data_IF_489349617218
#
_entry.id   IF_489349617218
#
_cell.length_a   1.000
_cell.length_b   1.000
_cell.length_c   1.000
_cell.angle_alpha   90.00
_cell.angle_beta   90.00
_cell.angle_gamma   90.00
#
_symmetry.space_group_name_H-M   'P 1'
#
loop_
_entity.id
_entity.type
_entity.pdbx_description
1 polymer ?
#
# COMPACT_ATOMS: atom_id res chain seq x y z
N UNK A 1 -8.43 29.56 10.21
CA UNK A 1 -9.01 28.75 9.42
C UNK A 1 -9.01 28.51 8.01
N UNK A 2 -8.79 27.83 7.39
CA UNK A 2 -8.15 27.13 5.74
C UNK A 2 -9.84 26.46 5.41
N UNK A 3 -10.72 27.11 4.36
CA UNK A 3 -11.31 25.82 4.72
C UNK A 3 -10.53 25.02 3.20
N UNK A 4 -10.97 23.81 3.18
CA UNK A 4 -10.53 22.43 2.28
C UNK A 4 -10.77 23.20 0.69
N UNK A 5 -10.71 24.05 0.53
CA UNK A 5 -10.49 24.92 -0.95
C UNK A 5 -8.81 25.23 -1.33
N UNK A 6 -8.61 25.52 -0.21
CA UNK A 6 -7.16 25.78 -0.25
C UNK A 6 -5.52 24.65 0.18
N UNK A 7 -6.11 23.67 0.41
CA UNK A 7 -5.38 22.58 -0.24
C UNK A 7 -4.42 21.88 -1.26
N UNK A 8 -5.04 22.82 -2.77
CA UNK A 8 -4.59 22.29 -3.66
C UNK A 8 -4.30 23.75 -4.30
N UNK A 9 -3.73 24.06 -5.05
CA UNK A 9 -3.35 25.05 -6.08
C UNK A 9 -3.14 24.56 -6.77
N UNK A 10 -3.31 25.63 -8.29
CA UNK A 10 -3.03 25.17 -9.47
C UNK A 10 -3.76 24.61 -10.45
N UNK A 11 -2.63 23.30 -11.28
CA UNK A 11 -3.70 22.79 -11.95
C UNK A 11 -3.53 21.51 -11.12
N UNK A 12 -3.25 20.88 -9.86
CA UNK A 12 -4.13 20.08 -9.17
C UNK A 12 -5.49 20.43 -8.89
N UNK A 13 -6.15 21.73 -8.17
CA UNK A 13 -7.17 22.22 -8.00
C UNK A 13 -8.21 22.29 -9.51
N UNK A 14 -7.56 21.86 -10.43
CA UNK A 14 -8.48 21.84 -11.82
C UNK A 14 -8.60 20.65 -11.96
N UNK A 15 -7.97 19.73 -11.37
CA UNK A 15 -8.56 18.32 -11.81
C UNK A 15 -9.04 17.75 -10.81
N UNK A 16 -8.92 17.95 -9.06
CA UNK A 16 -10.06 17.49 -8.74
C UNK A 16 -11.13 18.21 -8.06
N UNK A 17 -12.15 18.57 -9.03
CA UNK A 17 -13.46 18.95 -8.66
C UNK A 17 -13.84 18.26 -7.82
N UNK A 18 -14.45 18.37 -6.39
CA UNK A 18 -15.52 18.07 -5.62
C UNK A 18 -16.19 18.55 -5.67
N UNK A 19 -17.80 18.09 -5.90
CA UNK A 19 -18.92 18.46 -6.11
C UNK A 19 -19.15 18.20 -4.69
N UNK A 20 -19.97 19.19 -3.89
CA UNK A 20 -20.66 19.17 -2.83
C UNK A 20 -21.82 17.80 -2.38
N UNK A 21 -22.71 18.02 -3.67
CA UNK A 21 -23.71 17.29 -3.43
C UNK A 21 -23.02 15.74 -3.42
N UNK A 22 -22.10 15.10 -4.27
CA UNK A 22 -21.46 14.17 -3.83
C UNK A 22 -20.61 13.88 -2.30
N UNK A 23 -20.27 15.10 -1.35
CA UNK A 23 -19.63 14.54 0.07
C UNK A 23 -20.79 14.60 0.30
N UNK A 24 -21.70 14.85 0.38
CA UNK A 24 -23.52 14.88 1.16
C UNK A 24 -23.89 13.16 0.85
N UNK A 25 -23.88 13.02 -0.32
CA UNK A 25 -23.92 11.03 -0.75
C UNK A 25 -23.33 10.40 0.10
N UNK A 26 -21.83 11.11 0.32
CA UNK A 26 -20.89 9.89 1.25
C UNK A 26 -21.11 10.09 2.34
N UNK A 27 -21.58 11.11 3.13
CA UNK A 27 -21.78 11.28 4.59
C UNK A 27 -22.94 10.24 5.32
N UNK A 28 -23.97 10.20 3.84
CA UNK A 28 -25.17 9.18 3.97
C UNK A 28 -24.80 7.21 4.00
N UNK A 29 -23.89 7.45 3.39
CA UNK A 29 -23.56 6.02 3.35
C UNK A 29 -23.97 5.14 4.24
N UNK A 30 -23.62 3.81 4.52
CA UNK A 30 -24.06 3.39 5.95
C UNK A 30 -23.04 1.43 5.26
N UNK A 31 -23.10 1.31 6.12
CA UNK A 31 -22.63 -0.52 5.97
C UNK A 31 -23.90 -1.21 4.61
N UNK A 32 -24.71 -0.91 5.20
CA UNK A 32 -26.76 -1.57 4.21
C UNK A 32 -26.37 -1.51 3.11
N UNK A 33 -25.49 -0.35 2.46
CA UNK A 33 -25.70 0.35 1.16
C UNK A 33 -24.51 -0.39 0.34
N UNK A 34 -23.72 -0.67 0.59
CA UNK A 34 -22.67 -1.65 -0.29
C UNK A 34 -22.66 -3.08 -0.13
N UNK A 35 -22.05 -3.87 -1.20
CA UNK A 35 -22.25 -5.64 -0.78
C UNK A 35 -20.95 -5.98 -0.48
N UNK A 36 -20.95 -6.77 0.35
CA UNK A 36 -19.51 -7.86 0.49
C UNK A 36 -18.68 -7.91 -0.66
N UNK A 37 -17.55 -8.13 -0.91
CA UNK A 37 -17.06 -8.94 -1.84
C UNK A 37 -17.33 -10.11 -1.92
N UNK A 38 -17.20 -10.45 -3.09
CA UNK A 38 -17.11 -11.87 -3.64
C UNK A 38 -16.13 -13.03 -3.36
N UNK A 39 -14.37 -12.21 -3.10
CA UNK A 39 -13.11 -12.61 -3.36
C UNK A 39 -12.54 -12.12 -2.06
N UNK A 40 -11.65 -12.24 -1.44
CA UNK A 40 -10.56 -11.82 -0.39
C UNK A 40 -9.44 -12.01 -1.53
N UNK A 41 -8.62 -11.03 -1.49
CA UNK A 41 -7.10 -10.86 -2.20
C UNK A 41 -5.42 -10.15 -0.79
N UNK A 42 -4.93 -11.10 -1.05
CA UNK A 42 -3.80 -10.64 -0.26
C UNK A 42 -2.48 -10.60 -1.16
N UNK A 43 -1.00 -10.03 -1.03
CA UNK A 43 0.09 -10.32 -1.59
C UNK A 43 1.49 -10.86 -0.07
N UNK A 44 1.81 -11.46 -0.65
CA UNK A 44 2.64 -11.95 -0.09
C UNK A 44 4.44 -11.32 -0.33
N UNK A 45 4.98 -10.68 0.90
CA UNK A 45 5.56 -9.76 0.54
C UNK A 45 6.74 -10.30 1.64
N UNK A 46 8.05 -9.30 1.23
CA UNK A 46 9.01 -9.20 2.51
C UNK A 46 9.05 -8.03 2.76
N UNK A 47 9.34 -6.85 3.79
CA UNK A 47 9.16 -6.03 4.20
C UNK A 47 10.56 -5.03 4.54
N UNK A 48 10.87 -4.11 3.71
CA UNK A 48 12.30 -4.05 3.77
C UNK A 48 12.34 -2.29 4.47
N UNK A 49 12.23 -1.60 5.17
CA UNK A 49 12.69 -0.26 5.80
C UNK A 49 13.90 0.12 5.37
N UNK A 50 14.52 0.42 4.82
CA UNK A 50 15.10 0.89 3.70
C UNK A 50 16.13 1.82 5.30
N UNK A 51 15.31 3.21 5.79
CA UNK A 51 15.97 4.03 6.81
C UNK A 51 14.85 4.23 7.65
N UNK A 52 15.13 4.18 8.93
CA UNK A 52 14.25 5.01 10.03
C UNK A 52 14.38 6.61 9.73
N UNK A 53 15.19 7.07 8.76
CA UNK A 53 14.81 8.70 8.93
C UNK A 53 14.13 9.18 8.16
N UNK A 54 12.98 10.36 8.30
CA UNK A 54 11.98 10.92 7.78
C UNK A 54 12.17 12.15 8.15
N UNK A 55 11.97 12.75 6.84
CA UNK A 55 12.32 14.77 7.08
C UNK A 55 10.61 15.56 7.95
N UNK A 56 9.50 14.64 7.88
CA UNK A 56 8.46 14.88 9.26
C UNK A 56 8.73 14.06 10.47
N UNK A 57 7.76 14.66 10.76
CA UNK A 57 7.26 14.00 12.60
C UNK A 57 5.80 13.97 12.98
N UNK A 58 5.53 13.29 11.93
CA UNK A 58 4.14 13.45 12.44
C UNK A 58 3.69 12.35 13.39
N UNK A 59 2.91 12.89 14.39
CA UNK A 59 2.36 12.69 16.03
C UNK A 59 1.55 11.49 16.14
N UNK A 60 1.51 10.68 15.29
CA UNK A 60 0.94 9.26 15.45
C UNK A 60 1.95 8.10 15.04
N UNK A 61 3.09 8.54 14.24
CA UNK A 61 4.00 7.67 13.28
C UNK A 61 5.35 7.32 14.71
N UNK A 62 5.48 6.15 14.62
CA UNK A 62 6.73 5.63 15.35
C UNK A 62 8.04 4.91 14.73
N UNK A 63 7.90 5.09 13.22
CA UNK A 63 8.75 4.78 12.71
C UNK A 63 9.86 5.38 12.55
N UNK A 64 9.90 6.71 12.65
CA UNK A 64 11.43 7.47 12.63
C UNK A 64 11.82 8.16 13.91
N UNK A 65 13.44 7.45 13.25
CA UNK A 65 14.21 7.94 14.48
C UNK A 65 14.98 9.74 14.49
N UNK A 66 15.91 10.03 15.77
CA UNK A 66 16.24 11.02 15.28
C UNK A 66 17.45 11.48 14.99
N UNK A 67 18.01 12.34 13.89
CA UNK A 67 18.96 12.88 13.72
C UNK A 67 19.90 12.10 14.24
N UNK A 68 21.36 11.33 14.27
CA UNK A 68 22.32 10.62 14.35
C UNK A 68 21.91 9.37 14.95
N UNK A 69 20.40 9.01 15.19
CA UNK A 69 20.03 7.48 15.38
C UNK A 69 19.66 6.74 14.66
N UNK A 70 19.11 7.42 13.33
CA UNK A 70 18.54 6.70 12.34
C UNK A 70 20.00 6.08 11.59
N UNK A 71 19.33 5.01 10.99
CA UNK A 71 19.83 3.58 10.32
C UNK A 71 19.58 3.74 8.97
N UNK A 72 20.92 2.96 8.13
CA UNK A 72 20.39 2.72 6.47
C UNK A 72 20.65 1.60 6.44
N UNK A 73 20.27 0.22 5.97
CA UNK A 73 20.14 -0.68 5.70
C UNK A 73 21.25 -0.61 4.40
N UNK A 74 22.30 -1.38 4.47
CA UNK A 74 23.37 -1.89 3.27
C UNK A 74 22.98 -2.54 2.34
N UNK A 75 23.37 -2.31 1.24
CA UNK A 75 22.59 -3.19 -0.29
C UNK A 75 23.02 -4.63 -0.03
N UNK A 76 23.77 -5.20 1.25
CA UNK A 76 24.43 -6.81 1.65
C UNK A 76 23.13 -7.18 2.48
N UNK A 77 22.40 -6.14 3.42
CA UNK A 77 21.74 -6.30 4.42
C UNK A 77 20.53 -6.60 3.27
N UNK A 78 19.70 -5.62 2.32
CA UNK A 78 19.23 -5.71 1.60
C UNK A 78 18.65 -7.29 1.00
N UNK A 79 19.74 -7.34 0.22
CA UNK A 79 19.82 -8.61 -0.50
C UNK A 79 20.00 -9.85 0.16
N UNK A 80 20.58 -9.77 1.77
CA UNK A 80 20.17 -11.17 2.65
C UNK A 80 18.55 -11.49 2.64
N UNK A 81 18.00 -10.04 3.08
CA UNK A 81 16.49 -9.78 3.52
C UNK A 81 15.78 -10.25 2.14
N UNK A 82 16.62 -10.08 1.26
CA UNK A 82 15.25 -10.25 0.29
C UNK A 82 15.28 -11.76 -0.49
N UNK A 83 16.69 -12.38 -0.09
CA UNK A 83 17.08 -14.00 -0.36
C UNK A 83 15.80 -14.62 1.38
N UNK A 84 15.75 -14.13 2.35
CA UNK A 84 15.19 -14.92 3.33
C UNK A 84 13.50 -14.45 2.67
N UNK A 85 13.29 -13.89 2.17
CA UNK A 85 11.74 -13.61 1.19
C UNK A 85 11.29 -14.25 0.51
N UNK A 86 12.35 -14.61 -0.56
CA UNK A 86 12.35 -15.63 -1.96
C UNK A 86 12.37 -16.77 -1.47
N UNK A 87 13.11 -17.43 -0.32
CA UNK A 87 12.84 -18.56 0.21
C UNK A 87 11.81 -19.18 0.88
N UNK A 88 11.10 -17.94 1.60
CA UNK A 88 9.76 -18.09 1.68
C UNK A 88 8.53 -18.06 1.10
N UNK A 89 9.05 -18.19 -0.10
CA UNK A 89 8.25 -17.68 -0.99
C UNK A 89 7.33 -16.73 -1.57
N UNK A 90 7.41 -15.39 -0.95
CA UNK A 90 7.01 -14.03 -1.42
C UNK A 90 6.85 -13.76 -2.93
N UNK A 91 6.47 -13.05 -3.19
CA UNK A 91 6.52 -12.81 -4.42
C UNK A 91 6.81 -11.50 -4.48
N UNK A 92 6.57 -10.38 -3.91
CA UNK A 92 6.56 -9.00 -3.48
C UNK A 92 7.85 -8.65 -2.03
N UNK A 93 8.40 -7.57 -2.73
CA UNK A 93 9.12 -6.67 -1.86
C UNK A 93 9.16 -5.44 -1.42
N UNK A 94 8.88 -5.29 -0.64
CA UNK A 94 8.20 -3.85 -0.25
C UNK A 94 8.83 -3.00 0.24
N UNK A 95 9.44 -1.67 -0.52
CA UNK A 95 10.01 -0.73 -0.10
C UNK A 95 9.41 -0.20 0.87
N UNK A 96 9.80 0.77 1.90
CA UNK A 96 9.07 1.41 2.95
C UNK A 96 9.74 2.35 3.93
N UNK A 97 9.87 3.48 3.75
CA UNK A 97 10.94 4.09 4.14
C UNK A 97 10.39 5.90 4.55
N UNK A 98 10.64 6.63 5.44
CA UNK A 98 10.51 8.05 5.71
C UNK A 98 10.66 9.21 4.88
N UNK A 99 9.89 9.69 3.98
CA UNK A 99 9.93 11.17 3.38
C UNK A 99 11.28 11.39 3.32
N UNK A 100 11.97 12.20 2.15
CA UNK A 100 13.52 12.92 1.60
C UNK A 100 14.27 12.90 3.04
N UNK A 101 14.40 11.34 3.56
CA UNK A 101 15.43 11.32 4.65
C UNK A 101 16.89 11.38 4.61
N UNK A 102 17.46 11.81 3.30
CA UNK A 102 18.94 12.34 3.23
C UNK A 102 18.76 13.54 3.12
N UNK A 103 17.40 14.38 2.89
CA UNK A 103 17.33 15.94 3.29
C UNK A 103 17.80 16.44 4.36
N UNK A 104 17.21 15.73 5.40
CA UNK A 104 17.39 15.98 6.83
C UNK A 104 18.25 15.69 7.76
N UNK A 105 18.81 14.01 6.96
CA UNK A 105 19.63 13.33 7.92
C UNK A 105 20.95 13.58 7.07
N UNK A 106 21.91 14.45 7.72
CA UNK A 106 23.55 14.42 7.36
C UNK A 106 23.78 12.55 7.09
N UNK A 107 23.70 12.45 8.25
CA UNK A 107 24.33 10.97 8.09
C UNK A 107 23.93 10.02 7.43
N UNK A 108 22.62 9.96 6.82
CA UNK A 108 22.03 9.24 5.38
C UNK A 108 22.84 10.03 4.45
N UNK A 109 22.36 11.30 3.84
CA UNK A 109 23.53 11.13 2.64
C UNK A 109 24.65 11.27 2.74
N UNK A 110 25.66 11.12 4.09
CA UNK A 110 27.19 11.38 3.74
C UNK A 110 27.17 9.56 3.52
N UNK A 111 26.32 8.65 4.49
CA UNK A 111 26.59 7.15 3.94
C UNK A 111 25.82 6.75 2.43
N UNK A 112 24.73 7.59 1.97
CA UNK A 112 25.15 7.26 0.61
C UNK A 112 25.75 7.76 -0.29
N UNK A 113 26.59 9.06 -0.04
CA UNK A 113 27.81 9.16 -0.93
C UNK A 113 28.86 8.27 -0.63
N UNK A 114 29.04 7.50 0.25
CA UNK A 114 29.90 6.78 0.37
C UNK A 114 30.08 5.31 -0.27
N UNK A 115 28.76 5.13 -0.48
CA UNK A 115 28.59 3.96 -1.01
C UNK A 115 28.33 4.21 -2.26
N UNK A 116 28.31 5.71 -3.26
CA UNK A 116 28.92 5.65 -4.56
C UNK A 116 27.02 6.47 -4.80
N UNK A 117 26.30 6.79 -3.94
CA UNK A 117 24.70 6.79 -4.19
C UNK A 117 24.45 8.81 -4.31
N UNK A 118 23.83 9.56 -5.31
CA UNK A 118 23.89 10.82 -4.96
C UNK A 118 22.71 11.16 -4.25
N UNK A 119 21.36 10.35 -3.93
CA UNK A 119 20.35 10.05 -3.37
C UNK A 119 19.68 9.29 -2.93
N UNK A 120 18.83 8.96 -2.28
CA UNK A 120 18.19 7.35 -1.44
C UNK A 120 17.10 7.27 -2.50
N UNK A 121 16.51 7.93 -3.75
CA UNK A 121 15.64 7.40 -4.58
C UNK A 121 16.99 6.78 -5.48
N UNK A 122 18.41 7.24 -6.32
CA UNK A 122 19.01 6.49 -6.57
C UNK A 122 19.68 5.11 -5.82
N UNK A 123 19.85 5.00 -4.56
CA UNK A 123 19.89 3.81 -3.84
C UNK A 123 18.57 3.37 -3.83
N UNK A 124 17.64 3.52 -3.79
CA UNK A 124 15.91 2.22 -4.02
C UNK A 124 16.10 1.87 -5.06
N UNK A 125 16.19 2.75 -6.24
CA UNK A 125 16.64 1.87 -7.79
C UNK A 125 17.32 0.90 -7.41
N UNK A 126 18.71 0.88 -7.31
CA UNK A 126 19.39 -0.20 -7.12
C UNK A 126 18.88 -0.97 -6.20
N UNK A 127 18.31 -1.39 -5.42
CA UNK A 127 17.52 -2.18 -4.43
C UNK A 127 16.72 -2.91 -4.95
N UNK A 128 15.55 -1.99 -5.69
CA UNK A 128 14.76 -2.53 -6.97
C UNK A 128 15.56 -3.52 -8.04
N UNK A 129 16.57 -3.05 -8.24
CA UNK A 129 16.87 -3.68 -9.51
C UNK A 129 17.78 -5.72 -8.63
N UNK A 130 18.28 -5.53 -7.19
CA UNK A 130 18.40 -6.47 -6.42
C UNK A 130 17.18 -7.61 -5.98
N UNK A 131 16.47 -6.91 -6.05
CA UNK A 131 15.29 -7.30 -5.71
C UNK A 131 14.54 -8.14 -7.20
N UNK A 132 14.79 -7.39 -8.32
CA UNK A 132 14.67 -8.45 -9.20
C UNK A 132 15.77 -9.60 -9.57
N UNK A 133 16.89 -9.95 -8.84
CA UNK A 133 18.06 -10.71 -9.09
C UNK A 133 17.27 -11.66 -8.42
N UNK A 134 16.89 -11.16 -7.32
CA UNK A 134 16.97 -12.04 -6.15
C UNK A 134 15.02 -12.97 -6.55
N UNK A 135 14.75 -12.59 -7.45
CA UNK A 135 13.00 -13.41 -7.70
C UNK A 135 12.11 -12.38 -6.91
N UNK A 136 12.08 -11.80 -6.86
CA UNK A 136 10.98 -10.55 -5.96
C UNK A 136 10.52 -9.19 -6.79
N UNK A 137 9.26 -9.07 -7.16
CA UNK A 137 8.76 -7.89 -7.58
C UNK A 137 8.80 -6.72 -7.02
N UNK A 138 9.47 -5.41 -7.15
CA UNK A 138 9.18 -4.55 -5.87
C UNK A 138 7.96 -3.61 -5.89
N UNK A 139 7.55 -3.23 -5.01
CA UNK A 139 6.87 -2.42 -4.94
C UNK A 139 7.42 -1.52 -3.60
N UNK A 140 7.28 0.29 -3.89
CA UNK A 140 7.80 1.21 -3.43
C UNK A 140 7.14 2.46 -3.00
N UNK A 141 7.24 2.65 -1.67
CA UNK A 141 6.63 3.80 -0.76
C UNK A 141 7.36 4.68 -0.20
N UNK A 142 8.26 5.77 -1.56
CA UNK A 142 9.49 6.34 -1.21
C UNK A 142 8.83 7.81 -0.23
N UNK A 143 8.14 8.26 -0.15
CA UNK A 143 7.45 9.33 -0.10
C UNK A 143 6.65 9.67 -1.18
N UNK A 144 7.12 11.46 -0.68
CA UNK A 144 6.50 12.33 -1.87
C UNK A 144 7.14 12.88 -2.68
N UNK A 145 7.32 12.40 -4.15
CA UNK A 145 7.99 12.25 -5.35
C UNK A 145 7.20 12.77 -6.27
N UNK A 146 8.74 13.65 -7.32
CA UNK A 146 8.20 13.99 -8.65
C UNK A 146 8.16 13.10 -9.79
N UNK A 147 7.25 13.42 -11.08
CA UNK A 147 7.47 13.34 -12.17
C UNK A 147 8.90 12.64 -12.73
N UNK A 148 9.76 13.34 -12.40
CA UNK A 148 11.29 12.93 -13.27
C UNK A 148 11.81 11.27 -11.95
N UNK A 149 11.35 11.60 -10.64
CA UNK A 149 11.48 10.45 -9.52
C UNK A 149 10.35 9.44 -10.10
N UNK A 150 9.19 9.17 -10.83
CA UNK A 150 8.44 8.01 -11.27
C UNK A 150 9.78 7.31 -12.84
N UNK A 151 9.42 8.58 -13.63
CA UNK A 151 10.58 8.49 -14.83
C UNK A 151 11.85 7.45 -14.15
N UNK A 152 12.22 8.08 -12.96
CA UNK A 152 13.73 6.65 -12.64
C UNK A 152 13.63 5.61 -12.44
N UNK A 153 11.73 5.62 -11.48
CA UNK A 153 11.74 4.16 -10.34
C UNK A 153 10.82 3.42 -10.66
N UNK A 154 10.15 4.21 -11.68
CA UNK A 154 8.83 3.04 -12.26
C UNK A 154 9.41 1.91 -13.55
N UNK A 155 10.72 2.06 -13.84
CA UNK A 155 10.82 0.99 -14.59
C UNK A 155 11.27 -0.22 -14.18
N UNK A 156 11.44 -0.02 -13.03
CA UNK A 156 12.28 -1.20 -11.37
C UNK A 156 11.15 -1.38 -10.99
N UNK A 157 10.10 -1.06 -10.71
CA UNK A 157 8.50 -1.54 -9.71
C UNK A 157 7.93 -1.54 -10.28
N UNK A 158 6.91 -2.79 -10.23
CA UNK A 158 5.83 -3.54 -10.62
C UNK A 158 4.95 -2.66 -10.16
N UNK A 159 4.47 -1.66 -9.31
CA UNK A 159 3.68 -0.78 -8.24
C UNK A 159 4.63 -0.04 -7.42
N UNK A 160 3.41 1.40 -7.15
CA UNK A 160 4.39 2.15 -6.03
C UNK A 160 3.31 2.66 -5.35
N UNK A 161 3.52 3.57 -4.25
CA UNK A 161 2.83 4.01 -3.15
C UNK A 161 2.85 4.94 -2.73
N UNK A 162 2.26 5.97 -1.98
CA UNK A 162 2.49 6.92 -1.15
C UNK A 162 0.75 7.35 -0.62
N UNK A 163 0.55 6.89 0.89
CA UNK A 163 -0.91 7.24 1.72
C UNK A 163 -1.09 8.64 1.92
N UNK A 164 -2.25 9.12 1.03
CA UNK A 164 -2.87 10.56 1.08
C UNK A 164 -2.82 10.73 2.64
N UNK A 165 -3.40 10.07 3.97
CA UNK A 165 -4.08 9.69 4.74
C UNK A 165 -5.20 10.51 5.28
N UNK A 166 -5.33 11.88 4.40
CA UNK A 166 -6.01 12.50 4.55
C UNK A 166 -6.06 14.05 3.98
N UNK A 167 -7.27 14.75 2.80
CA UNK A 167 -6.94 16.49 2.57
C UNK A 167 -7.68 17.02 3.41
N UNK A 168 -7.52 16.84 5.11
CA UNK A 168 -7.50 17.85 6.16
C UNK A 168 -5.83 18.39 6.64
N UNK A 169 -5.94 19.27 6.97
CA UNK A 169 -5.20 20.01 7.73
C UNK A 169 -4.88 19.56 9.35
N UNK A 170 -4.70 18.52 9.51
CA UNK A 170 -4.39 17.76 10.71
C UNK A 170 -3.60 18.22 11.76
N UNK A 171 -3.62 18.77 13.10
CA UNK A 171 -2.64 18.59 13.97
C UNK A 171 -1.35 17.62 14.05
N UNK A 172 -1.62 16.52 13.80
CA UNK A 172 -1.14 15.09 13.52
C UNK A 172 -0.34 15.10 12.63
N UNK A 173 -0.23 16.40 11.61
CA UNK A 173 0.88 16.58 10.79
C UNK A 173 1.45 17.68 10.71
N UNK A 174 1.33 17.97 11.67
CA UNK A 174 2.49 19.19 12.32
C UNK A 174 3.50 19.34 12.67
N UNK A 175 4.90 20.01 12.88
CA UNK A 175 6.25 19.87 12.93
C UNK A 175 6.94 20.72 12.08
N UNK A 176 8.40 20.67 12.49
CA UNK A 176 9.38 21.30 11.73
C UNK A 176 9.31 21.41 10.19
N UNK A 177 8.33 20.54 9.81
CA UNK A 177 8.37 20.45 8.33
C UNK A 177 7.16 19.62 8.27
N UNK A 178 6.18 20.71 7.97
CA UNK A 178 4.55 20.03 8.07
C UNK A 178 4.29 18.83 6.54
N UNK A 179 3.51 18.06 6.57
CA UNK A 179 3.04 17.18 5.74
C UNK A 179 1.93 18.17 5.18
N UNK A 180 1.67 17.99 3.81
CA UNK A 180 0.11 19.09 3.25
C UNK A 180 -0.45 17.69 2.80
N UNK A 181 -1.44 17.87 2.34
CA UNK A 181 -2.54 16.92 1.22
C UNK A 181 -2.25 17.00 0.24
N UNK A 182 -1.86 18.68 0.10
CA UNK A 182 -1.22 18.86 -1.41
C UNK A 182 0.19 18.05 -2.22
N UNK A 183 1.10 17.72 -1.15
CA UNK A 183 2.19 17.58 -1.54
C UNK A 183 1.34 15.93 -1.80
N UNK A 184 1.05 15.20 -1.04
CA UNK A 184 0.56 13.30 -1.43
C UNK A 184 -0.48 13.44 -2.74
N UNK A 185 -1.23 14.47 -3.08
CA UNK A 185 -2.37 14.61 -4.00
C UNK A 185 -1.48 14.67 -5.42
N UNK A 186 -0.31 15.60 -5.11
CA UNK A 186 0.77 16.06 -6.42
C UNK A 186 1.36 14.65 -6.63
N UNK A 187 2.31 14.08 -5.70
CA UNK A 187 2.40 12.25 -5.87
C UNK A 187 1.51 11.49 -6.35
N UNK A 188 0.53 11.36 -6.12
CA UNK A 188 -0.74 10.76 -6.85
C UNK A 188 -0.55 10.90 -8.31
N UNK A 189 -1.30 12.63 -8.39
CA UNK A 189 -1.14 12.88 -9.62
C UNK A 189 0.27 12.64 -10.59
N UNK A 190 1.38 12.59 -10.22
CA UNK A 190 2.48 12.20 -10.78
C UNK A 190 2.66 10.81 -10.80
N UNK A 191 2.38 9.83 -10.44
CA UNK A 191 2.15 8.15 -10.75
C UNK A 191 1.69 8.22 -11.79
N UNK A 192 0.11 8.72 -12.08
CA UNK A 192 -1.03 8.76 -13.28
C UNK A 192 -0.37 9.36 -14.25
N UNK A 193 0.32 10.39 -14.33
CA UNK A 193 1.06 11.16 -15.68
C UNK A 193 1.51 10.24 -16.43
N UNK A 194 2.68 9.72 -15.59
CA UNK A 194 4.03 8.75 -15.62
C UNK A 194 3.10 7.19 -16.05
N UNK A 195 2.12 6.65 -15.42
CA UNK A 195 1.24 5.92 -15.77
C UNK A 195 2.06 4.22 -15.13
N UNK A 196 2.24 4.85 -13.57
CA UNK A 196 2.42 3.42 -12.81
C UNK A 196 1.07 3.37 -11.79
N UNK A 197 0.94 1.69 -11.69
CA UNK A 197 0.14 1.17 -10.70
C UNK A 197 0.44 1.79 -9.64
N UNK A 198 -0.66 2.42 -8.78
CA UNK A 198 -0.49 3.11 -7.60
C UNK A 198 -1.24 2.67 -6.66
N UNK A 199 -0.82 2.73 -5.30
CA UNK A 199 -1.12 2.39 -4.30
C UNK A 199 -1.47 3.59 -3.11
N UNK A 200 -2.55 3.96 -2.57
CA UNK A 200 -2.94 5.02 -1.63
C UNK A 200 -3.65 4.75 -0.75
N UNK A 201 -4.31 5.08 0.38
CA UNK A 201 -5.20 5.15 1.19
C UNK A 201 -5.35 6.40 2.29
N UNK A 202 -6.06 5.94 3.62
CA UNK A 202 -6.71 7.15 4.18
C UNK A 202 -6.00 6.66 5.50
N UNK A 203 -6.02 7.35 6.69
CA UNK A 203 -5.36 6.92 8.22
C UNK A 203 -6.37 7.78 8.78
N UNK A 204 -7.36 6.81 9.49
CA UNK A 204 -8.57 6.99 10.01
C UNK A 204 -8.41 7.20 11.56
N UNK A 205 -8.44 8.49 12.19
CA UNK A 205 -8.21 8.71 13.55
C UNK A 205 -7.08 9.73 13.88
N UNK A 206 -6.53 10.35 13.13
CA UNK A 206 -5.61 11.25 12.83
C UNK A 206 -6.20 12.87 13.34
N UNK A 207 -7.32 13.12 13.38
CA UNK A 207 -8.32 14.42 13.68
C UNK A 207 -8.89 14.80 12.76
N UNK A 208 -8.83 13.99 11.73
CA UNK A 208 -9.79 14.33 10.39
C UNK A 208 -11.75 14.25 11.20
N UNK A 209 -12.60 14.97 10.03
CA UNK A 209 -13.58 14.75 10.28
C UNK A 209 -14.48 13.65 8.93
N UNK A 210 -15.45 13.16 9.10
CA UNK A 210 -16.24 12.45 8.28
C UNK A 210 -16.54 13.17 6.78
N UNK A 211 -16.17 14.62 6.99
CA UNK A 211 -16.35 15.40 5.57
C UNK A 211 -15.13 15.50 4.71
N UNK A 212 -13.81 14.65 5.66
CA UNK A 212 -13.09 15.11 5.54
C UNK A 212 -12.24 13.73 4.68
N UNK A 213 -12.70 12.77 5.28
CA UNK A 213 -12.32 11.29 4.85
C UNK A 213 -13.69 11.19 3.17
N UNK A 214 -14.69 11.76 3.21
CA UNK A 214 -15.39 12.12 2.03
C UNK A 214 -14.59 12.90 0.97
N UNK A 215 -14.16 13.98 1.35
CA UNK A 215 -13.16 14.44 0.29
C UNK A 215 -11.85 13.82 -0.20
N UNK A 216 -11.32 13.02 0.97
CA UNK A 216 -10.14 12.49 0.27
C UNK A 216 -10.47 11.38 -0.76
N UNK A 217 -11.09 10.57 0.13
CA UNK A 217 -11.64 9.36 -1.41
C UNK A 217 -12.59 9.91 -2.45
N UNK A 218 -13.24 11.12 -2.73
CA UNK A 218 -13.49 11.62 -4.13
C UNK A 218 -12.36 12.40 -4.70
N UNK A 219 -11.35 12.67 -4.20
CA UNK A 219 -9.95 13.06 -4.46
C UNK A 219 -9.25 12.34 -5.11
N UNK A 220 -8.86 11.08 -4.71
CA UNK A 220 -8.76 9.97 -5.21
C UNK A 220 -9.21 9.41 -6.02
N UNK A 221 -10.25 9.10 -6.05
CA UNK A 221 -11.26 9.03 -7.28
C UNK A 221 -11.19 10.14 -8.39
N UNK A 222 -11.21 11.03 -8.06
CA UNK A 222 -11.15 11.89 -9.44
C UNK A 222 -9.82 11.90 -10.28
N UNK A 223 -8.32 11.92 -9.26
CA UNK A 223 -7.48 11.36 -10.15
C UNK A 223 -7.43 9.73 -11.03
N UNK A 224 -7.89 9.19 -10.04
CA UNK A 224 -8.14 7.88 -10.83
C UNK A 224 -8.90 8.06 -12.17
N UNK A 225 -9.81 8.98 -12.49
CA UNK A 225 -10.88 9.07 -13.39
C UNK A 225 -10.24 9.55 -14.26
N UNK A 226 -9.17 10.13 -14.20
CA UNK A 226 -8.05 10.70 -15.50
C UNK A 226 -7.15 9.75 -15.90
N UNK A 227 -6.34 9.41 -14.92
CA UNK A 227 -5.21 8.72 -15.56
C UNK A 227 -5.62 7.07 -14.82
N UNK A 228 -6.56 6.68 -14.67
CA UNK A 228 -6.84 4.78 -14.44
C UNK A 228 -5.80 3.97 -13.52
N UNK A 229 -4.63 5.05 -12.80
CA UNK A 229 -3.93 4.33 -11.75
C UNK A 229 -3.48 4.14 -10.53
N UNK A 230 -4.69 4.08 -10.00
CA UNK A 230 -5.11 3.80 -8.83
C UNK A 230 -5.42 2.21 -8.58
N UNK A 231 -4.94 1.56 -8.07
CA UNK A 231 -5.08 0.02 -8.34
C UNK A 231 -5.91 -0.18 -6.76
N UNK A 232 -5.34 0.22 -5.86
CA UNK A 232 -5.92 -0.13 -4.47
C UNK A 232 -6.00 1.10 -3.63
N UNK A 233 -6.59 1.29 -2.47
CA UNK A 233 -7.39 2.24 -1.06
C UNK A 233 -7.55 1.85 -0.67
N UNK A 234 -6.28 2.16 0.28
CA UNK A 234 -6.38 1.44 1.84
C UNK A 234 -7.07 1.87 2.79
N UNK A 235 -7.99 1.49 3.85
CA UNK A 235 -8.38 1.93 5.08
C UNK A 235 -8.02 1.74 6.40
N UNK A 236 -7.11 2.23 6.68
CA UNK A 236 -6.22 2.07 7.71
C UNK A 236 -6.71 3.04 8.64
N UNK A 237 -6.53 2.04 10.10
CA UNK A 237 -7.28 2.91 11.39
C UNK A 237 -5.38 3.55 12.16
N UNK A 238 -5.87 4.29 13.02
CA UNK A 238 -4.43 4.76 13.51
C UNK A 238 -4.89 3.43 15.06
N UNK A 239 -3.10 3.19 15.51
CA UNK A 239 -3.09 2.42 16.92
C UNK A 239 -2.48 3.30 17.70
N UNK A 240 -2.91 2.90 19.24
CA UNK A 240 -2.00 3.06 19.98
C UNK A 240 -0.50 2.76 20.15
N UNK A 241 0.30 3.69 20.38
CA UNK A 241 2.25 3.39 20.19
C UNK A 241 2.45 4.11 21.20
N UNK A 242 4.15 3.97 21.64
CA UNK A 242 4.61 4.58 22.40
C UNK A 242 4.99 6.06 22.17
N UNK A 243 4.73 6.28 21.26
CA UNK A 243 4.94 7.80 20.88
C UNK A 243 3.73 8.81 20.75
N UNK A 244 2.68 8.26 20.87
CA UNK A 244 1.26 9.17 20.56
C UNK A 244 0.30 8.83 21.63
N UNK A 245 -0.80 9.46 22.21
CA UNK A 245 -1.94 9.19 22.76
C UNK A 245 -3.05 9.08 21.64
N UNK A 246 -3.02 9.04 20.32
CA UNK A 246 -4.20 8.18 19.78
C UNK A 246 -5.02 7.32 20.23
N UNK A 247 -6.17 7.43 20.13
CA UNK A 247 -7.32 6.01 20.37
C UNK A 247 -7.58 5.14 19.03
N UNK A 248 -7.88 4.23 18.95
CA UNK A 248 -8.31 3.32 17.72
C UNK A 248 -9.97 3.97 17.62
N UNK A 249 -9.58 4.02 16.53
CA UNK A 249 -11.60 4.11 16.33
C UNK A 249 -12.38 3.04 16.45
N UNK A 250 -13.86 3.72 16.68
CA UNK A 250 -14.32 2.19 17.13
C UNK A 250 -14.27 1.82 15.79
N UNK A 251 -15.41 0.36 16.32
CA UNK A 251 -15.35 -0.73 14.94
C UNK A 251 -16.87 -0.17 14.12
N UNK A 252 -17.58 0.58 14.77
CA UNK A 252 -18.92 1.20 13.75
C UNK A 252 -18.29 2.39 12.85
N UNK A 253 -17.24 2.94 13.36
CA UNK A 253 -16.29 3.83 12.86
C UNK A 253 -15.78 3.56 11.63
N UNK A 254 -14.85 2.62 12.01
CA UNK A 254 -14.12 2.04 10.56
C UNK A 254 -15.17 1.13 9.70
N UNK A 255 -16.27 0.19 10.37
CA UNK A 255 -17.11 -0.26 9.43
C UNK A 255 -18.03 1.12 8.18
N UNK A 256 -18.37 2.09 8.71
CA UNK A 256 -18.95 2.93 7.77
C UNK A 256 -17.59 3.98 6.99
N UNK A 257 -16.58 3.92 7.39
CA UNK A 257 -15.35 4.57 6.65
C UNK A 257 -15.11 3.68 5.31
N UNK A 258 -15.17 2.15 5.68
CA UNK A 258 -14.73 1.09 4.29
C UNK A 258 -16.33 1.30 3.31
N UNK A 259 -17.25 1.55 4.39
CA UNK A 259 -18.82 1.33 2.95
C UNK A 259 -18.23 2.73 2.00
N UNK A 260 -18.43 3.54 2.51
CA UNK A 260 -18.07 5.00 2.22
C UNK A 260 -17.02 5.34 1.43
N UNK A 261 -15.69 4.36 1.70
CA UNK A 261 -14.97 4.05 0.63
C UNK A 261 -15.05 3.41 -0.57
N UNK A 262 -16.00 2.22 -0.48
CA UNK A 262 -16.39 1.25 -1.63
C UNK A 262 -17.51 1.89 -2.20
N UNK A 263 -18.37 2.58 -1.82
CA UNK A 263 -19.19 3.70 -2.60
C UNK A 263 -19.03 4.74 -3.34
N UNK A 264 -17.65 5.52 -2.49
CA UNK A 264 -16.93 6.59 -3.20
C UNK A 264 -16.07 6.03 -4.61
N UNK A 265 -15.36 4.46 -4.42
CA UNK A 265 -14.29 4.11 -5.68
C UNK A 265 -14.86 3.68 -6.53
N UNK A 266 -14.45 3.15 -7.61
CA UNK A 266 -14.90 2.79 -8.88
C UNK A 266 -14.73 1.35 -8.63
N UNK A 267 -15.06 0.41 -9.16
CA UNK A 267 -14.96 -1.34 -8.97
C UNK A 267 -14.06 -1.43 -8.88
N UNK A 268 -13.18 -0.88 -10.33
CA UNK A 268 -11.69 -1.97 -10.21
C UNK A 268 -10.66 -1.11 -9.33
N UNK A 269 -10.84 -0.34 -8.23
CA UNK A 269 -10.26 -0.09 -7.21
C UNK A 269 -10.40 -1.10 -5.86
N UNK A 270 -9.39 -1.80 -5.34
CA UNK A 270 -9.34 -2.54 -4.52
C UNK A 270 -9.74 -1.54 -3.02
N UNK A 271 -10.72 -1.70 -2.32
CA UNK A 271 -10.53 -1.37 -0.93
C UNK A 271 -9.97 -2.35 0.09
N UNK A 272 -8.71 -1.81 0.64
CA UNK A 272 -7.90 -2.60 1.72
C UNK A 272 -8.20 -2.21 3.03
N UNK A 273 -8.12 -3.29 3.64
CA UNK A 273 -7.68 -2.77 5.48
C UNK A 273 -6.49 -3.70 5.72
N UNK A 274 -5.43 -3.48 6.53
CA UNK A 274 -4.21 -4.05 7.47
C UNK A 274 -5.19 -5.14 8.41
N UNK A 275 -4.59 -6.52 7.96
CA UNK A 275 -5.19 -7.35 8.92
C UNK A 275 -5.15 -7.64 10.54
N UNK A 276 -3.81 -6.70 10.45
CA UNK A 276 -2.69 -6.89 11.72
C UNK A 276 -3.36 -5.67 12.96
N UNK A 277 -4.41 -4.31 11.74
CA UNK A 277 -4.38 -2.86 12.69
C UNK A 277 -5.62 -2.84 12.85
N UNK A 278 -6.70 -3.54 11.61
CA UNK A 278 -7.94 -3.76 11.67
C UNK A 278 -8.88 -4.53 12.10
N UNK A 279 -10.08 -4.35 13.05
CA UNK A 279 -10.87 -5.26 13.11
C UNK A 279 -11.57 -6.40 12.00
N UNK A 280 -10.86 -6.34 11.07
CA UNK A 280 -10.80 -7.43 10.06
C UNK A 280 -12.81 -7.64 9.37
N UNK A 281 -12.64 -9.18 10.43
CA UNK A 281 -13.54 -10.01 10.77
C UNK A 281 -15.00 -8.76 10.62
N UNK A 282 -15.31 -7.51 11.15
CA UNK A 282 -16.59 -7.25 11.29
C UNK A 282 -15.99 -6.32 10.03
N UNK A 283 -15.34 -6.11 9.07
CA UNK A 283 -15.09 -5.28 7.78
C UNK A 283 -15.39 -5.73 6.35
N UNK A 284 -15.75 -6.83 6.70
CA UNK A 284 -15.96 -8.08 5.43
C UNK A 284 -16.96 -7.43 5.10
N UNK A 285 -18.10 -7.27 5.31
CA UNK A 285 -19.87 -6.86 4.68
C UNK A 285 -19.89 -5.70 4.70
N UNK A 286 -18.33 -5.01 4.42
CA UNK A 286 -18.82 -3.05 4.00
C UNK A 286 -17.69 -3.00 2.66
N UNK A 287 -17.23 -4.18 1.80
CA UNK A 287 -17.19 -4.01 0.85
C UNK A 287 -15.54 -3.95 0.30
N UNK A 288 -14.78 -4.85 1.96
CA UNK A 288 -13.19 -4.87 1.90
C UNK A 288 -12.93 -6.36 0.48
N UNK A 289 -12.04 -6.19 -0.02
CA UNK A 289 -12.12 -7.23 -1.07
C UNK A 289 -9.90 -7.30 -0.99
N UNK A 290 -9.31 -6.62 -0.18
CA UNK A 290 -8.58 -7.21 -0.02
C UNK A 290 -7.68 -6.87 1.55
N UNK A 291 -6.69 -8.08 1.58
CA UNK A 291 -6.10 -7.77 2.95
C UNK A 291 -4.48 -7.06 3.28
N UNK A 292 -4.22 -6.83 1.91
CA UNK A 292 -2.22 -5.87 1.51
C UNK A 292 -2.02 -6.84 1.48
N UNK A 293 -0.39 -6.47 1.51
CA UNK A 293 0.48 -7.31 1.81
C UNK A 293 1.25 -7.60 3.35
N UNK A 294 1.57 -9.15 3.36
CA UNK A 294 1.59 -9.70 4.55
C UNK A 294 2.74 -10.29 4.14
N UNK A 295 3.56 -10.38 5.48
CA UNK A 295 5.29 -10.70 5.75
C UNK A 295 5.08 -12.24 6.57
N UNK A 296 5.16 -13.32 5.82
CA UNK A 296 5.63 -14.31 6.82
C UNK A 296 7.21 -14.32 7.53
N UNK A 297 7.95 -13.43 7.32
CA UNK A 297 9.08 -13.52 7.56
C UNK A 297 10.08 -11.95 8.29
N UNK A 298 9.38 -11.04 8.30
CA UNK A 298 9.62 -9.71 8.73
C UNK A 298 8.62 -9.51 9.30
N UNK A 299 9.06 -8.32 10.62
CA UNK A 299 7.93 -7.80 11.42
C UNK A 299 7.37 -6.05 10.57
N UNK A 300 6.15 -6.01 11.25
CA UNK A 300 5.97 -5.02 10.57
C UNK A 300 6.40 -3.89 11.19
N UNK A 301 7.41 -3.07 10.84
CA UNK A 301 8.08 -2.40 11.50
C UNK A 301 7.53 -0.76 11.48
N UNK A 302 6.53 -0.48 10.66
CA UNK A 302 5.75 0.40 10.58
C UNK A 302 4.92 0.39 12.48
N UNK A 303 4.45 -0.63 12.56
CA UNK A 303 3.71 -0.82 14.11
C UNK A 303 4.28 -1.74 14.43
N UNK A 304 5.18 -1.84 15.29
CA UNK A 304 5.93 -3.26 15.66
C UNK A 304 5.20 -3.83 16.65
N UNK A 305 4.37 -3.29 17.26
CA UNK A 305 3.76 -3.99 18.41
C UNK A 305 2.27 -4.89 18.01
N UNK A 306 2.12 -4.95 16.45
CA UNK A 306 1.56 -5.82 16.01
C UNK A 306 1.50 -6.58 14.82
N UNK A 307 1.73 -7.70 15.04
CA UNK A 307 2.27 -8.91 14.53
C UNK A 307 1.58 -9.07 13.00
N UNK A 308 1.83 -9.45 12.11
CA UNK A 308 1.42 -10.19 11.20
C UNK A 308 0.42 -11.12 10.85
N UNK A 309 -0.62 -11.51 10.77
CA UNK A 309 -1.70 -12.61 11.12
C UNK A 309 -0.24 -13.68 10.08
N UNK A 310 -0.44 -14.96 10.58
CA UNK A 310 -0.22 -16.01 10.08
C UNK A 310 -1.00 -16.68 8.46
N UNK A 311 -0.53 -17.16 7.56
CA UNK A 311 -1.78 -17.69 6.12
C UNK A 311 -2.98 -18.49 6.48
N UNK A 312 -2.82 -18.92 7.64
CA UNK A 312 -4.10 -19.78 8.17
C UNK A 312 -4.87 -18.70 8.78
N UNK A 313 -4.27 -18.12 9.61
CA UNK A 313 -5.15 -16.58 10.09
C UNK A 313 -5.95 -16.16 9.14
N UNK A 314 -5.47 -15.46 7.66
CA UNK A 314 -6.09 -15.38 6.57
C UNK A 314 -7.33 -16.51 6.16
N UNK A 315 -7.07 -17.32 6.27
CA UNK A 315 -8.03 -18.28 5.95
C UNK A 315 -9.02 -18.57 6.86
N UNK A 316 -8.46 -18.24 8.36
CA UNK A 316 -10.13 -18.20 8.96
C UNK A 316 -10.73 -17.18 9.19
N UNK A 317 -10.22 -15.67 8.61
CA UNK A 317 -10.65 -14.19 7.90
C UNK A 317 -11.98 -15.09 6.52
N UNK A 318 -11.53 -15.11 5.83
CA UNK A 318 -11.85 -15.54 4.28
C UNK A 318 -13.14 -16.18 4.45
N UNK A 319 -12.85 -17.41 5.51
CA UNK A 319 -13.74 -18.45 5.63
C UNK A 319 -15.05 -18.24 6.39
N UNK A 320 -14.75 -16.90 7.58
CA UNK A 320 -15.98 -16.22 8.43
C UNK A 320 -16.77 -15.58 7.55
N UNK A 321 -16.46 -15.20 6.22
CA UNK A 321 -17.65 -14.56 5.31
C UNK A 321 -18.13 -15.58 4.03
N UNK A 322 -17.36 -16.60 4.17
CA UNK A 322 -17.44 -17.83 3.11
C UNK A 322 -17.46 -17.24 1.24
N UNK A 323 -15.96 -16.57 1.79
CA UNK A 323 -15.71 -16.29 0.32
C UNK A 323 -13.89 -16.75 0.34
N UNK A 324 -13.63 -16.94 -1.18
CA UNK A 324 -12.37 -17.63 -1.24
C UNK A 324 -11.45 -16.54 -1.42
N UNK A 325 -10.13 -16.61 -0.86
CA UNK A 325 -9.00 -15.88 -0.61
C UNK A 325 -7.70 -16.58 -1.64
N UNK A 326 -7.57 -15.42 -2.27
CA UNK A 326 -6.08 -15.62 -3.42
C UNK A 326 -4.91 -14.89 -3.14
N UNK A 327 -3.67 -15.39 -3.26
CA UNK A 327 -2.89 -14.59 -3.38
C UNK A 327 -2.38 -13.67 -4.31
N UNK A 328 -1.89 -12.42 -4.70
CA UNK A 328 -1.57 -11.53 -5.70
C UNK A 328 -0.27 -11.02 -5.62
N UNK A 329 -0.07 -10.58 -6.97
CA UNK A 329 0.74 -9.91 -7.44
C UNK A 329 1.42 -8.45 -6.92
N UNK A 330 2.38 -7.76 -6.45
CA UNK A 330 2.37 -6.35 -6.06
C UNK A 330 1.26 -5.53 -6.97
N UNK A 331 1.12 -5.75 -8.22
CA UNK A 331 0.30 -5.30 -8.68
C UNK A 331 -0.68 -5.93 -9.00
N UNK A 332 -2.55 -5.66 -9.71
CA UNK A 332 -3.27 -6.12 -9.66
C UNK A 332 -3.42 -6.50 -11.35
N UNK A 333 -4.69 -7.31 -11.07
CA UNK A 333 -4.84 -7.79 -12.63
C UNK A 333 -4.93 -7.35 -13.69
N UNK A 334 -5.64 -6.16 -13.24
CA UNK A 334 -6.15 -5.49 -14.40
C UNK A 334 -5.13 -4.32 -15.52
N UNK A 335 -3.57 -4.53 -14.66
CA UNK A 335 -2.70 -3.79 -15.17
C UNK A 335 -1.74 -4.78 -15.51
N UNK A 336 -1.75 -5.73 -15.63
CA UNK A 336 -0.92 -6.98 -16.29
C UNK A 336 -1.26 -7.49 -17.61
N UNK A 337 -0.34 -7.64 -18.60
CA UNK A 337 -1.18 -7.87 -19.64
C UNK A 337 -2.15 -9.11 -19.72
N UNK A 338 -2.47 -9.39 -20.87
CA UNK A 338 -3.33 -9.87 -20.94
C UNK A 338 -3.33 -11.26 -20.72
N UNK A 339 -2.34 -11.61 -21.53
CA UNK A 339 -1.99 -12.98 -21.06
C UNK A 339 -1.63 -13.44 -20.14
N UNK A 340 -1.38 -12.87 -19.39
CA UNK A 340 -0.46 -13.21 -17.82
C UNK A 340 -1.88 -12.45 -16.79
N UNK A 341 -3.12 -12.02 -17.16
CA UNK A 341 -4.28 -12.36 -16.52
C UNK A 341 -4.95 -13.61 -15.84
N UNK A 342 -5.48 -13.73 -14.93
CA UNK A 342 -6.34 -14.41 -14.39
C UNK A 342 -7.73 -14.83 -15.68
N UNK A 343 -7.63 -16.01 -15.87
CA UNK A 343 -8.70 -16.50 -17.26
C UNK A 343 -10.01 -15.89 -16.51
N UNK A 344 -10.82 -16.16 -15.30
CA UNK A 344 -12.12 -15.76 -14.81
C UNK A 344 -11.95 -14.23 -14.86
N UNK A 345 -10.92 -13.45 -15.02
CA UNK A 345 -11.04 -12.09 -14.51
C UNK A 345 -11.76 -11.33 -15.24
N UNK A 346 -12.76 -11.19 -14.36
CA UNK A 346 -14.17 -10.20 -15.80
C UNK A 346 -14.25 -8.81 -15.74
N UNK A 347 -13.10 -8.04 -15.10
CA UNK A 347 -12.85 -7.18 -15.08
C UNK A 347 -12.49 -6.88 -16.46
N UNK A 348 -13.00 -5.10 -16.98
CA UNK A 348 -11.75 -4.40 -18.04
C UNK A 348 -10.16 -3.99 -17.90
N UNK A 349 -9.35 -4.44 -18.53
CA UNK A 349 -7.94 -4.34 -18.45
C UNK A 349 -7.85 -2.72 -18.33
N UNK A 350 -7.15 -2.32 -17.42
CA UNK A 350 -6.22 -0.80 -17.75
C UNK A 350 -5.70 -0.55 -19.32
N UNK A 351 -6.39 0.67 -20.01
CA UNK A 351 -5.71 0.82 -21.16
C UNK A 351 -4.17 1.02 -21.33
N UNK A 352 -3.07 0.25 -22.22
CA UNK A 352 -2.26 0.55 -22.35
C UNK A 352 -0.83 -0.23 -21.94
N UNK A 353 -0.07 0.35 -21.85
CA UNK A 353 1.69 -1.07 -21.00
C UNK A 353 1.54 -0.19 -19.80
N UNK A 354 1.16 -0.53 -18.89
CA UNK A 354 1.60 -0.70 -17.47
C UNK A 354 2.90 -0.40 -16.72
N UNK A 355 2.79 -1.87 -17.07
CA UNK A 355 4.55 -2.26 -16.75
C UNK A 355 5.76 -2.46 -17.65
N UNK A 356 6.91 -1.50 -16.87
CA UNK A 356 7.89 -1.52 -17.66
C UNK A 356 8.52 -2.83 -18.53
N UNK A 357 9.54 -3.13 -19.57
CA UNK A 357 10.06 -4.56 -20.05
C UNK A 357 10.75 -5.30 -19.17
N UNK A 358 11.31 -4.61 -18.30
CA UNK A 358 12.20 -5.41 -17.33
C UNK A 358 11.37 -6.02 -15.81
N UNK A 359 9.89 -5.62 -16.07
CA UNK A 359 9.28 -6.33 -15.32
C UNK A 359 8.56 -7.59 -15.96
N UNK A 360 7.91 -7.42 -16.81
CA UNK A 360 7.32 -8.09 -17.96
C UNK A 360 8.45 -9.33 -17.80
N UNK A 361 9.08 -8.93 -17.92
CA UNK A 361 10.32 -10.23 -18.62
C UNK A 361 10.48 -10.91 -17.20
N UNK A 362 10.85 -10.34 -15.99
CA UNK A 362 10.62 -11.20 -15.16
C UNK A 362 9.73 -12.02 -14.31
N UNK A 363 8.70 -11.16 -14.69
CA UNK A 363 7.03 -12.27 -14.44
C UNK A 363 7.67 -13.30 -16.05
N UNK A 364 7.24 -13.30 -16.93
CA UNK A 364 7.54 -14.43 -17.91
C UNK A 364 8.60 -14.90 -18.27
N UNK A 365 9.82 -15.42 -17.54
CA UNK A 365 10.96 -15.35 -16.84
C UNK A 365 10.50 -17.39 -17.15
N UNK A 366 11.75 -18.20 -17.96
CA UNK A 366 11.01 -19.36 -18.43
C UNK A 366 11.94 -19.98 -16.62
N UNK A 367 12.50 -19.17 -15.73
CA UNK A 367 12.63 -20.09 -14.44
C UNK A 367 11.66 -20.57 -13.19
N UNK A 368 12.46 -20.31 -11.75
CA UNK A 368 11.65 -20.67 -11.05
C UNK A 368 10.78 -19.52 -10.12
N UNK A 369 11.22 -18.10 -10.42
CA UNK A 369 10.80 -17.27 -9.95
C UNK A 369 9.59 -16.93 -10.57
N UNK A 370 9.77 -16.41 -12.45
CA UNK A 370 8.99 -16.57 -13.14
C UNK A 370 7.69 -17.38 -13.22
N UNK A 371 7.87 -18.71 -13.20
CA UNK A 371 6.84 -19.70 -12.50
C UNK A 371 6.20 -19.49 -11.55
N UNK A 372 6.80 -19.34 -10.37
CA UNK A 372 6.14 -18.42 -9.08
C UNK A 372 5.23 -17.57 -9.57
N UNK A 373 5.38 -16.42 -10.46
CA UNK A 373 5.37 -14.83 -10.38
C UNK A 373 3.40 -15.57 -11.19
N UNK A 374 4.00 -16.26 -11.72
CA UNK A 374 2.85 -16.78 -13.51
C UNK A 374 1.57 -17.79 -12.73
N UNK A 375 2.10 -18.25 -11.61
CA UNK A 375 0.87 -19.39 -10.84
C UNK A 375 0.36 -18.37 -9.94
N UNK A 376 0.99 -17.05 -8.81
CA UNK A 376 0.18 -16.13 -8.42
C UNK A 376 -0.70 -15.82 -9.58
N UNK A 377 -0.05 -14.77 -10.49
CA UNK A 377 -1.28 -14.22 -11.20
C UNK A 377 -2.45 -14.62 -12.10
N UNK A 378 -2.56 -15.85 -12.29
CA UNK A 378 -3.12 -16.66 -13.27
C UNK A 378 -3.92 -17.95 -12.25
N UNK A 379 -3.25 -17.68 -10.89
CA UNK A 379 -4.40 -18.48 -9.82
C UNK A 379 -4.91 -19.35 -10.10
N UNK A 380 -4.66 -20.62 -9.84
CA UNK A 380 -4.97 -22.39 -10.15
C UNK A 380 -5.88 -22.33 -9.24
N UNK A 381 -6.89 -21.75 -8.73
CA UNK A 381 -7.69 -21.47 -7.51
C UNK A 381 -7.42 -20.88 -6.11
N UNK A 382 -8.08 -20.98 -4.95
CA UNK A 382 -7.69 -20.47 -3.41
C UNK A 382 -6.75 -20.88 -2.62
N UNK A 383 -6.50 -20.46 -1.92
CA UNK A 383 -5.29 -20.53 -1.08
C UNK A 383 -6.03 -21.30 -0.19
N UNK A 384 -5.74 -22.74 -0.52
CA UNK A 384 -5.96 -24.09 0.60
C UNK A 384 -4.37 -24.23 1.45
N UNK A 385 -5.12 -24.01 2.76
CA UNK A 385 -4.12 -24.37 3.89
C UNK A 385 -4.50 -25.75 4.55
N UNK A 386 -3.41 -26.78 3.79
CA UNK A 386 -3.88 -28.03 4.33
C UNK A 386 -3.41 -28.03 5.61
N UNK A 387 -4.59 -28.32 6.53
CA UNK A 387 -4.70 -28.61 8.13
C UNK A 387 -4.01 -30.01 8.34
N UNK A 388 -2.46 -30.09 8.69
CA UNK A 388 -2.00 -31.22 9.38
C UNK A 388 -3.03 -32.16 9.97
N UNK A 389 -3.61 -33.25 9.71
CA UNK A 389 -4.06 -34.22 9.95
C UNK A 389 -4.03 -34.64 11.53
N UNK A 390 -4.91 -33.84 12.37
CA UNK A 390 -4.43 -33.92 14.13
C UNK A 390 -4.30 -35.68 14.02
N UNK A 391 -3.53 -36.38 14.35
CA UNK A 391 -2.89 -37.78 14.76
C UNK A 391 -4.23 -37.93 16.37
N UNK A 392 -5.37 -38.20 15.65
CA UNK A 392 -5.78 -39.08 17.19
C UNK A 392 -5.01 -39.92 17.61
N UNK A 393 -4.25 -39.63 18.50
CA UNK A 393 -3.38 -40.63 19.51
C UNK A 393 -4.90 -41.69 19.83
N UNK A 394 -4.89 -42.39 19.67
CA UNK A 394 -5.26 -43.70 20.58
C UNK A 394 -4.56 -44.28 21.95
N UNK A 395 -5.34 -43.40 22.66
CA UNK A 395 -4.50 -43.89 24.15
C UNK A 395 -5.34 -45.29 24.46
N UNK A 396 -4.71 -46.51 24.17
CA UNK A 396 -4.78 -47.71 24.98
C UNK A 396 -3.89 -47.33 26.13
#
# INVERSE_FOLDING_TARGET
MFSGADAYQGELAAEISIRESAVERLLAVTPDDVAAASELTFARNVFLPLTTACRYTCTYCTYYDVPGEATLLSPEDVRSQLRVGSDAGCTEALFTFGDAPDDRYTQIHDQLAEWGYDDILEYLRDCCEIALEEGLLPHSNPGDITEPDFERLGPVNASMGVMLETTADVDAHAGGRRKTPGQRLNTIRAAGEIGVPFTTGLLVGIGETWRDRAKSLLAIRALHERYDHVQEVIVQNVVPNERSDFQRPSVETMRRTVAMARAALPAEISVQVPPNLSPTRELLDCGVDDLGGVSPVTEDYVNPDYDWPALRELTDIAASADVPLYERLPVYDRYLPSELRRTDFGGAGAAGSWLSEPIVAAITADDVHGARYRGVAQRDGPLSVEVPATSSGSAD
#
